data_IF_746146018829
#
_entry.id   IF_746146018829
#
_cell.length_a   1.000
_cell.length_b   1.000
_cell.length_c   1.000
_cell.angle_alpha   90.00
_cell.angle_beta   90.00
_cell.angle_gamma   90.00
#
_symmetry.space_group_name_H-M   'P 1'
#
loop_
_entity.id
_entity.type
_entity.pdbx_description
1 polymer ?
#
# COMPACT_ATOMS: atom_id res chain seq x y z
N UNK A 1 -10.25 16.52 11.80
CA UNK A 1 -10.54 15.85 10.71
C UNK A 1 -10.03 15.14 10.25
N UNK A 2 -9.88 13.98 10.10
CA UNK A 2 -8.21 13.40 9.29
C UNK A 2 -9.16 12.81 7.29
N UNK A 3 -8.19 13.35 6.93
CA UNK A 3 -7.72 12.83 5.73
C UNK A 3 -7.02 11.56 4.82
N UNK A 4 -7.25 10.68 6.38
CA UNK A 4 -7.09 9.21 5.88
C UNK A 4 -7.30 8.98 4.36
N UNK A 5 -7.07 8.60 3.31
CA UNK A 5 -6.14 7.35 2.18
C UNK A 5 -6.61 6.42 2.93
N UNK A 6 -8.30 6.05 2.33
CA UNK A 6 -8.26 4.29 2.38
C UNK A 6 -9.13 3.99 1.14
N UNK A 7 -8.36 2.50 0.98
CA UNK A 7 -9.06 2.26 -0.52
C UNK A 7 -9.80 0.77 -0.29
N UNK A 8 -11.13 1.15 -0.23
CA UNK A 8 -11.97 -0.70 -0.14
C UNK A 8 -11.50 -1.43 -0.82
N UNK A 9 -11.62 -2.73 -0.16
CA UNK A 9 -11.06 -3.60 -0.50
C UNK A 9 -12.31 -4.76 -0.27
N UNK A 10 -13.06 -5.62 -1.50
CA UNK A 10 -14.44 -6.62 -0.42
C UNK A 10 -13.46 -8.12 -0.53
N UNK A 11 -13.44 -8.71 0.42
CA UNK A 11 -12.76 -9.95 1.02
C UNK A 11 -13.63 -11.11 -0.05
N UNK A 12 -12.85 -11.83 -1.07
CA UNK A 12 -13.67 -12.76 -1.99
C UNK A 12 -13.26 -14.09 -1.52
N UNK A 13 -13.79 -15.08 -2.29
CA UNK A 13 -13.71 -16.52 -2.14
C UNK A 13 -11.57 -16.89 -2.41
N UNK A 14 -11.44 -16.50 -3.82
CA UNK A 14 -9.94 -16.49 -4.03
C UNK A 14 -9.03 -16.17 -2.98
N UNK A 15 -9.40 -15.16 -1.95
CA UNK A 15 -8.20 -14.27 -0.88
C UNK A 15 -8.17 -15.17 0.31
N UNK A 16 -9.49 -16.17 0.72
CA UNK A 16 -9.36 -16.90 2.07
C UNK A 16 -8.54 -18.12 1.63
N UNK A 17 -8.13 -19.25 3.13
CA UNK A 17 -7.95 -20.15 2.98
C UNK A 17 -9.01 -20.75 3.24
N UNK A 18 -8.31 -22.32 3.82
CA UNK A 18 -9.75 -23.23 4.27
C UNK A 18 -9.85 -22.70 5.65
N UNK A 19 -9.70 -22.09 6.59
CA UNK A 19 -10.12 -22.08 7.63
C UNK A 19 -11.09 -20.58 7.25
N UNK A 20 -11.14 -19.92 6.05
CA UNK A 20 -12.31 -18.99 5.76
C UNK A 20 -11.92 -17.91 6.38
N UNK A 21 -10.57 -17.59 6.27
CA UNK A 21 -10.27 -16.30 7.04
C UNK A 21 -9.20 -15.82 5.74
N UNK A 22 -8.75 -14.47 5.57
CA UNK A 22 -8.20 -14.04 4.69
C UNK A 22 -6.85 -14.50 4.80
N UNK A 23 -5.98 -15.32 3.51
CA UNK A 23 -4.34 -16.19 3.51
C UNK A 23 -4.00 -14.90 4.36
N UNK A 24 -2.74 -14.90 4.66
CA UNK A 24 -2.05 -13.89 5.51
C UNK A 24 -1.59 -13.45 4.38
N UNK A 25 -0.90 -13.91 3.38
CA UNK A 25 0.19 -13.32 2.35
C UNK A 25 -0.65 -12.20 1.40
N UNK A 26 -1.97 -12.36 1.33
CA UNK A 26 -2.85 -11.72 0.28
C UNK A 26 -3.13 -10.07 0.72
N UNK A 27 -3.28 -10.02 1.96
CA UNK A 27 -2.96 -9.10 3.18
C UNK A 27 -2.03 -7.37 2.05
N UNK A 28 -0.91 -8.12 1.73
CA UNK A 28 0.30 -7.57 0.94
C UNK A 28 -0.25 -7.11 -0.31
N UNK A 29 -1.30 -8.04 -0.90
CA UNK A 29 -1.97 -7.44 -2.01
C UNK A 29 -2.69 -6.11 -2.16
N UNK A 30 -3.94 -6.29 -0.94
CA UNK A 30 -4.56 -5.47 -0.76
C UNK A 30 -4.00 -4.05 -0.46
N UNK A 31 -2.13 -4.41 -0.02
CA UNK A 31 -1.62 -2.86 0.44
C UNK A 31 -1.04 -2.46 -0.73
N UNK A 32 -0.66 -3.43 -1.77
CA UNK A 32 0.22 -2.56 -2.75
C UNK A 32 -1.30 -2.06 -3.94
N UNK A 33 -2.42 -2.71 -3.96
CA UNK A 33 -3.73 -1.98 -4.59
C UNK A 33 -3.57 -0.20 -4.08
N UNK A 34 -3.79 -0.62 -2.54
CA UNK A 34 -4.10 0.76 -1.96
C UNK A 34 -3.12 1.62 -2.19
N UNK A 35 -1.73 1.20 -2.07
CA UNK A 35 -0.49 2.18 -2.42
C UNK A 35 -0.56 2.97 -3.85
N UNK A 36 -1.36 1.83 -5.08
CA UNK A 36 -1.19 2.15 -6.50
C UNK A 36 -2.59 2.91 -6.20
N UNK A 37 -3.46 3.07 -6.09
CA UNK A 37 -4.97 3.84 -5.91
C UNK A 37 -4.37 5.13 -5.18
N UNK A 38 -3.41 5.27 -4.10
CA UNK A 38 -3.00 6.27 -3.14
C UNK A 38 -1.68 7.01 -3.95
N UNK A 39 -0.89 6.78 -5.19
CA UNK A 39 -0.11 7.09 -6.18
C UNK A 39 -0.83 7.73 -7.26
N UNK A 40 -1.94 7.29 -7.45
CA UNK A 40 -3.10 7.33 -8.73
C UNK A 40 -3.93 8.90 -8.66
N UNK A 41 -4.61 8.71 -6.93
CA UNK A 41 -5.00 9.59 -6.35
C UNK A 41 -4.33 10.85 -6.68
N UNK A 42 -3.17 10.81 -6.59
CA UNK A 42 -2.33 12.41 -6.37
C UNK A 42 -1.90 12.55 -7.46
N UNK A 43 -2.15 11.63 -8.97
CA UNK A 43 -2.19 12.43 -10.54
C UNK A 43 -0.37 11.28 -10.79
N UNK A 44 -0.26 10.50 -10.07
CA UNK A 44 0.85 9.66 -10.49
C UNK A 44 0.52 8.08 -10.90
N UNK A 45 0.40 7.66 -12.15
CA UNK A 45 0.60 6.19 -12.43
C UNK A 45 1.87 5.60 -12.55
N UNK A 46 1.76 4.46 -12.66
CA UNK A 46 3.44 4.21 -12.35
C UNK A 46 3.99 3.32 -13.66
N UNK A 47 3.21 3.31 -14.81
CA UNK A 47 3.18 2.91 -15.86
C UNK A 47 4.15 4.42 -16.48
N UNK A 48 3.55 5.60 -16.01
CA UNK A 48 3.81 6.35 -16.85
C UNK A 48 5.09 7.18 -16.24
N UNK A 49 5.23 6.45 -14.91
CA UNK A 49 6.89 7.21 -14.18
C UNK A 49 7.80 5.94 -15.14
N UNK A 50 6.82 5.05 -15.36
CA UNK A 50 8.39 3.97 -15.63
C UNK A 50 8.27 4.72 -17.05
N UNK A 51 7.84 5.02 -17.97
CA UNK A 51 8.02 5.27 -19.53
C UNK A 51 8.28 6.97 -19.49
N UNK A 52 8.40 8.07 -18.56
CA UNK A 52 8.57 9.49 -18.48
C UNK A 52 9.78 9.71 -17.94
N UNK A 53 9.78 9.19 -16.30
CA UNK A 53 10.89 9.37 -15.81
C UNK A 53 12.04 8.22 -15.57
N UNK A 54 11.64 7.06 -16.07
CA UNK A 54 12.22 6.18 -15.86
C UNK A 54 12.98 5.65 -14.44
N UNK A 55 11.83 5.72 -13.58
CA UNK A 55 12.22 4.91 -11.94
C UNK A 55 10.71 4.09 -11.90
N UNK A 56 11.20 2.88 -11.28
CA UNK A 56 10.09 2.15 -10.80
C UNK A 56 10.05 2.30 -9.15
N UNK A 57 9.32 1.72 -8.42
CA UNK A 57 9.17 1.58 -6.96
C UNK A 57 9.05 -0.20 -6.98
N UNK A 58 10.24 -0.68 -6.10
CA UNK A 58 10.20 -2.02 -5.50
C UNK A 58 9.88 -1.93 -3.83
N UNK A 59 9.14 -3.12 -3.22
CA UNK A 59 9.06 -3.46 -1.82
C UNK A 59 10.45 -4.00 -1.59
N UNK A 60 11.19 -3.69 -0.38
CA UNK A 60 12.49 -4.21 0.10
C UNK A 60 12.53 -4.48 1.84
N UNK A 61 11.33 -3.66 2.15
CA UNK A 61 11.09 -4.80 3.38
C UNK A 61 9.30 -4.35 3.81
N UNK A 62 9.36 -5.38 4.21
CA UNK A 62 7.56 -5.44 4.61
C UNK A 62 7.42 -5.84 6.22
N UNK A 63 6.75 -5.08 7.20
CA UNK A 63 6.76 -5.46 8.91
C UNK A 63 4.61 -5.25 8.57
N UNK A 64 4.21 -6.77 9.09
CA UNK A 64 2.80 -6.69 8.82
C UNK A 64 2.36 -7.64 10.61
N UNK A 65 1.72 -6.66 10.95
CA UNK A 65 1.39 -7.64 12.35
C UNK A 65 0.11 -7.70 12.40
N UNK A 66 -0.82 -9.07 12.35
CA UNK A 66 -2.36 -9.78 12.35
C UNK A 66 -2.72 -9.49 13.38
N UNK A 67 -3.63 -8.88 13.36
CA UNK A 67 -4.43 -8.94 14.76
C UNK A 67 -5.67 -9.69 15.35
N UNK A 68 -6.52 -8.93 13.89
CA UNK A 68 -7.85 -9.80 13.98
C UNK A 68 -8.11 -10.01 12.24
N UNK A 69 -8.70 -11.80 12.35
CA UNK A 69 -8.70 -11.81 10.91
C UNK A 69 -10.04 -11.21 10.22
N UNK A 70 -10.19 -10.78 8.81
CA UNK A 70 -10.61 -10.71 7.75
C UNK A 70 -11.21 -11.91 7.36
N UNK A 71 -12.68 -12.17 6.96
CA UNK A 71 -13.04 -13.38 6.36
C UNK A 71 -14.25 -13.09 5.36
N UNK A 72 -14.53 -14.26 4.71
CA UNK A 72 -14.95 -14.06 3.39
C UNK A 72 -16.35 -12.87 3.01
N UNK A 73 -16.03 -12.40 2.31
CA UNK A 73 -17.08 -11.08 1.94
C UNK A 73 -16.99 -9.54 3.23
N UNK A 74 -16.26 -9.86 3.89
CA UNK A 74 -15.89 -8.52 4.48
C UNK A 74 -15.81 -7.71 3.83
N UNK A 75 -15.98 -6.16 3.71
CA UNK A 75 -15.12 -5.16 3.29
C UNK A 75 -14.45 -4.49 4.23
N UNK A 76 -13.13 -4.35 3.28
CA UNK A 76 -12.38 -3.37 4.50
C UNK A 76 -11.53 -2.05 4.01
N UNK A 77 -10.99 -1.59 4.75
CA UNK A 77 -10.50 -0.06 4.13
C UNK A 77 -9.00 -0.25 4.46
N UNK A 78 -8.61 0.15 3.42
CA UNK A 78 -6.71 -0.45 3.73
C UNK A 78 -6.56 1.32 3.34
N UNK A 79 -5.91 1.86 4.08
CA UNK A 79 -5.04 2.88 4.66
C UNK A 79 -3.54 3.46 3.62
N UNK A 80 -3.47 4.24 3.61
CA UNK A 80 -2.00 4.50 3.17
C UNK A 80 -1.59 5.55 3.62
N UNK A 81 -0.65 6.30 4.38
CA UNK A 81 -0.23 7.36 4.45
C UNK A 81 1.69 7.14 4.50
N UNK A 82 1.89 8.28 3.82
CA UNK A 82 3.92 8.30 3.69
C UNK A 82 4.30 8.97 5.24
N UNK A 83 4.96 7.75 5.53
CA UNK A 83 5.44 7.89 7.62
C UNK A 83 6.85 8.54 7.74
N UNK A 84 7.46 8.57 6.54
CA UNK A 84 9.07 8.99 6.15
C UNK A 84 9.36 8.33 5.32
N UNK A 85 10.32 9.40 4.15
CA UNK A 85 10.70 9.33 2.63
C UNK A 85 12.27 9.61 3.07
N UNK A 86 13.12 8.98 2.41
CA UNK A 86 14.99 9.63 2.24
C UNK A 86 14.65 9.63 0.87
N UNK A 87 15.95 10.54 0.13
CA UNK A 87 15.94 10.85 -1.17
C UNK A 87 15.61 9.61 -2.51
N UNK A 88 15.75 8.34 -1.79
CA UNK A 88 15.72 7.50 -2.63
C UNK A 88 14.53 6.44 -2.14
N UNK A 89 14.14 6.22 -1.26
CA UNK A 89 13.05 5.17 -0.75
C UNK A 89 11.67 6.20 0.33
N UNK A 90 10.61 5.33 0.44
CA UNK A 90 9.45 6.20 1.00
C UNK A 90 9.18 4.56 2.27
N UNK A 91 8.53 4.93 3.20
CA UNK A 91 7.77 4.05 3.92
C UNK A 91 6.11 4.39 4.40
N UNK A 92 5.90 3.70 3.77
CA UNK A 92 3.95 3.71 3.65
C UNK A 92 3.48 2.87 5.18
N UNK A 93 2.81 3.74 5.82
CA UNK A 93 2.20 3.19 6.36
C UNK A 93 0.87 2.74 6.30
N UNK A 94 0.22 1.48 6.36
CA UNK A 94 -1.01 0.70 5.98
C UNK A 94 -1.40 -0.55 6.86
N UNK A 95 -2.52 0.37 7.39
CA UNK A 95 -3.74 -0.39 8.29
C UNK A 95 -4.93 -1.08 7.51
N UNK A 96 -5.40 -2.25 8.03
CA UNK A 96 -6.58 -2.60 7.32
C UNK A 96 -7.80 -2.56 8.48
N UNK A 97 -8.64 -1.88 7.96
CA UNK A 97 -9.92 -1.51 8.94
C UNK A 97 -11.27 -2.67 8.42
N UNK A 98 -11.81 -3.20 9.25
CA UNK A 98 -13.10 -3.82 8.75
C UNK A 98 -13.66 -2.71 8.67
N UNK A 99 -15.07 -2.32 7.42
CA UNK A 99 -15.93 -1.37 6.90
C UNK A 99 -15.17 -0.28 6.66
N UNK A 100 -14.78 0.05 7.39
CA UNK A 100 -13.89 2.21 7.81
C UNK A 100 -13.23 1.83 8.53
N UNK A 101 -12.36 2.98 8.53
CA UNK A 101 -11.45 3.34 9.59
C UNK A 101 -11.77 3.38 10.81
N UNK A 102 -13.13 4.01 11.09
CA UNK A 102 -13.78 4.19 12.74
C UNK A 102 -13.82 2.62 12.73
N UNK A 103 -13.70 1.28 11.91
CA UNK A 103 -14.01 0.16 12.10
C UNK A 103 -12.52 -0.32 12.89
N UNK A 104 -13.15 -1.78 13.16
CA UNK A 104 -12.35 -2.72 13.97
C UNK A 104 -10.84 -2.96 13.00
N UNK A 105 -9.63 -2.77 13.58
CA UNK A 105 -8.27 -2.70 13.39
C UNK A 105 -7.77 -3.82 12.98
N UNK A 106 -7.82 -4.90 12.10
CA UNK A 106 -7.38 -5.80 11.53
C UNK A 106 -5.72 -6.03 11.32
N UNK A 107 -5.26 -5.21 10.78
CA UNK A 107 -3.89 -5.53 10.18
C UNK A 107 -3.38 -4.20 10.23
N UNK A 108 -1.82 -4.06 10.60
CA UNK A 108 -1.06 -2.55 10.56
C UNK A 108 0.50 -3.63 10.15
N UNK A 109 0.92 -2.39 9.09
CA UNK A 109 1.74 -3.10 7.91
C UNK A 109 2.87 -1.76 8.05
N UNK A 110 3.70 -1.76 7.71
CA UNK A 110 5.01 -0.56 7.18
C UNK A 110 5.33 -1.35 6.29
N UNK A 111 5.53 -0.88 4.91
CA UNK A 111 5.73 -1.15 3.77
C UNK A 111 7.01 -0.41 3.58
N UNK A 112 8.66 -0.29 3.12
CA UNK A 112 9.27 0.38 2.37
C UNK A 112 9.72 -0.21 0.91
N UNK A 113 9.30 1.04 0.11
CA UNK A 113 9.64 1.23 -1.22
C UNK A 113 10.91 2.23 -1.33
N UNK A 114 11.78 1.52 -2.49
CA UNK A 114 12.32 2.15 -2.84
C UNK A 114 12.58 2.71 -4.49
N UNK A 115 12.57 3.50 -4.89
CA UNK A 115 13.03 3.95 -5.89
C UNK A 115 13.77 3.89 -6.51
N UNK A 116 14.35 3.27 -8.18
CA UNK A 116 15.08 3.06 -8.62
C UNK A 116 15.43 2.92 -10.23
N UNK A 117 16.53 3.31 -10.79
CA UNK A 117 15.81 3.55 -12.33
C UNK A 117 16.11 2.10 -12.78
N UNK A 118 14.84 2.07 -13.56
CA UNK A 118 14.38 1.19 -14.47
C UNK A 118 15.60 -0.11 -15.20
N UNK A 119 16.46 0.80 -15.85
CA UNK A 119 17.15 -0.11 -16.37
C UNK A 119 18.36 -0.68 -15.54
N UNK A 120 18.55 0.20 -14.74
CA UNK A 120 20.05 -0.04 -13.93
C UNK A 120 19.87 -0.65 -12.55
N UNK A 121 18.81 -0.64 -12.25
CA UNK A 121 17.74 -0.88 -11.13
C UNK A 121 18.73 -0.31 -9.47
N UNK A 122 19.34 0.61 -10.25
CA UNK A 122 20.20 1.88 -8.91
C UNK A 122 19.31 2.46 -8.62
N UNK A 123 19.82 2.79 -7.04
CA UNK A 123 18.94 3.90 -6.43
C UNK A 123 18.80 5.28 -6.97
N UNK A 124 17.61 6.04 -7.03
CA UNK A 124 17.25 7.04 -8.11
C UNK A 124 16.51 7.71 -6.96
N UNK A 125 16.43 9.06 -7.02
CA UNK A 125 15.72 10.36 -6.37
C UNK A 125 14.05 10.26 -6.60
N UNK A 126 13.75 9.80 -5.59
CA UNK A 126 11.92 9.72 -5.45
C UNK A 126 11.64 11.12 -6.27
N UNK A 127 10.52 11.52 -7.43
CA UNK A 127 9.96 12.85 -7.96
C UNK A 127 9.32 13.35 -6.77
N UNK A 128 9.82 14.85 -6.04
CA UNK A 128 9.38 15.07 -5.16
C UNK A 128 8.11 15.39 -5.05
N UNK A 129 7.54 15.63 -6.00
CA UNK A 129 5.56 15.43 -5.60
C UNK A 129 4.99 14.70 -4.99
N UNK A 130 6.08 13.37 -5.36
CA UNK A 130 4.66 12.17 -5.01
C UNK A 130 5.20 12.18 -3.09
N UNK A 131 6.47 12.81 -2.68
CA UNK A 131 6.39 12.74 -1.15
C UNK A 131 5.76 14.24 -0.36
N UNK A 132 5.77 15.38 -1.36
CA UNK A 132 4.86 16.32 -0.99
C UNK A 132 3.35 16.31 -0.87
N UNK A 133 3.19 17.09 0.76
CA UNK A 133 1.79 17.02 0.57
C UNK A 133 1.42 18.06 -0.08
N UNK A 134 0.09 17.39 0.25
CA UNK A 134 -1.26 18.15 -0.82
C UNK A 134 -1.94 19.16 0.01
#
# INVERSE_FOLDING_TARGET
MSDVFAWPVRVYYEDTDVGGVVYYANYLRFMERARTEYLRAKGFEQDTLMAREGVIFVVVQAEVTFRKPARFNDMLAVTVSIDDSTRTSVRFGQNVYRDSVDGELLVEGSIRGACLDVNTFRPRAIPTAIVEKT
#
